data_IF_417414513244
#
_entry.id   IF_417414513244
#
_cell.length_a   1.000
_cell.length_b   1.000
_cell.length_c   1.000
_cell.angle_alpha   90.00
_cell.angle_beta   90.00
_cell.angle_gamma   90.00
#
_symmetry.space_group_name_H-M   'P 1'
#
loop_
_entity.id
_entity.type
_entity.pdbx_description
1 polymer ?
#
# COMPACT_ATOMS: atom_id res chain seq x y z
N UNK A 1 12.03 57.69 36.01
CA UNK A 1 11.22 56.40 35.48
C UNK A 1 12.55 55.35 34.68
N UNK A 2 13.19 54.83 36.08
CA UNK A 2 13.73 54.12 36.34
C UNK A 2 14.22 52.58 35.75
N UNK A 3 15.26 52.42 34.74
CA UNK A 3 15.99 51.42 34.53
C UNK A 3 15.27 49.57 34.67
N UNK A 4 14.38 49.44 35.74
CA UNK A 4 13.37 48.46 35.99
C UNK A 4 12.37 48.03 34.64
N UNK A 5 11.84 49.10 34.79
CA UNK A 5 11.06 48.86 33.51
C UNK A 5 11.42 48.71 32.28
N UNK A 6 12.67 49.16 31.47
CA UNK A 6 13.28 48.01 30.23
C UNK A 6 13.49 46.95 30.53
N UNK A 7 13.78 46.23 31.58
CA UNK A 7 14.13 44.94 31.82
C UNK A 7 12.38 44.08 31.57
N UNK A 8 11.79 44.75 32.13
CA UNK A 8 10.52 44.00 32.15
C UNK A 8 9.50 43.60 31.10
N UNK A 9 10.18 44.79 29.94
CA UNK A 9 9.40 44.88 29.11
C UNK A 9 10.55 43.63 27.65
N UNK A 10 12.27 43.31 27.87
CA UNK A 10 12.49 42.66 27.24
C UNK A 10 12.43 41.46 27.79
N UNK A 11 11.97 41.20 28.78
CA UNK A 11 11.93 39.39 29.61
C UNK A 11 10.89 38.90 29.10
N UNK A 12 9.50 39.71 29.10
CA UNK A 12 8.23 39.37 28.39
C UNK A 12 8.41 38.53 27.06
N UNK A 13 8.84 39.29 26.16
CA UNK A 13 8.48 38.72 24.66
C UNK A 13 9.40 37.22 24.54
N UNK A 14 10.93 37.53 25.60
CA UNK A 14 12.23 36.38 25.57
C UNK A 14 11.26 35.06 26.08
N UNK A 15 10.32 34.86 27.05
CA UNK A 15 9.84 33.81 27.82
C UNK A 15 9.09 33.54 27.06
N UNK A 16 7.92 34.38 26.43
CA UNK A 16 7.06 33.99 25.48
C UNK A 16 7.58 33.08 23.92
N UNK A 17 8.87 33.10 23.62
CA UNK A 17 10.01 32.53 22.82
C UNK A 17 10.47 30.87 23.20
N UNK A 18 10.52 30.78 24.43
CA UNK A 18 10.82 30.06 25.26
C UNK A 18 9.80 28.92 25.22
N UNK A 19 8.73 29.52 25.24
CA UNK A 19 7.24 28.65 25.89
C UNK A 19 6.78 28.19 24.57
N UNK A 20 7.21 28.84 23.38
CA UNK A 20 6.61 29.03 21.97
C UNK A 20 7.23 27.14 21.46
N UNK A 21 8.84 27.13 21.68
CA UNK A 21 9.84 26.43 20.92
C UNK A 21 8.80 25.31 21.57
N UNK A 22 8.50 24.72 22.94
CA UNK A 22 8.16 23.71 23.84
C UNK A 22 7.01 23.48 23.21
N UNK A 23 6.31 24.27 23.01
CA UNK A 23 4.41 24.00 22.62
C UNK A 23 4.63 23.28 21.33
N UNK A 24 5.36 23.43 19.97
CA UNK A 24 5.40 22.35 19.02
C UNK A 24 6.32 21.75 19.12
N UNK A 25 6.71 20.78 20.52
CA UNK A 25 7.47 19.73 20.41
C UNK A 25 6.10 19.01 21.28
N UNK A 26 5.31 19.38 21.82
CA UNK A 26 4.23 18.44 22.50
C UNK A 26 3.30 18.14 21.66
N UNK A 27 3.15 18.82 20.20
CA UNK A 27 1.97 18.40 19.47
C UNK A 27 2.46 17.41 18.40
N UNK A 28 3.68 16.96 18.17
CA UNK A 28 4.30 15.70 16.99
C UNK A 28 4.25 14.91 18.14
N UNK A 29 4.20 14.88 19.56
CA UNK A 29 4.02 13.34 20.06
C UNK A 29 2.94 12.78 20.94
N UNK A 30 1.79 13.90 20.18
CA UNK A 30 0.22 13.22 20.65
C UNK A 30 -0.39 12.67 18.94
N UNK A 31 0.77 11.87 18.23
CA UNK A 31 0.30 11.21 17.04
C UNK A 31 1.12 10.10 17.04
N UNK A 32 1.74 9.84 18.32
CA UNK A 32 1.94 8.72 18.49
C UNK A 32 0.98 7.78 18.60
N UNK A 33 0.38 7.36 17.63
CA UNK A 33 -0.32 5.98 16.94
C UNK A 33 -1.06 5.12 18.32
N UNK A 34 -1.92 5.79 18.68
CA UNK A 34 -2.98 5.24 19.76
C UNK A 34 -3.38 3.68 19.14
N UNK A 35 -2.56 2.57 19.57
CA UNK A 35 -3.28 1.35 18.44
C UNK A 35 -4.09 1.00 19.38
N UNK A 36 -5.39 1.17 19.07
CA UNK A 36 -6.50 0.76 19.65
C UNK A 36 -6.93 -0.90 19.29
N UNK A 37 -6.38 -1.78 19.95
CA UNK A 37 -6.87 -3.23 19.81
C UNK A 37 -7.78 -3.71 19.78
N UNK A 38 -8.50 -3.68 18.44
CA UNK A 38 -10.20 -4.57 17.86
C UNK A 38 -9.77 -5.98 18.77
N UNK A 39 -10.99 -6.56 19.04
CA UNK A 39 -10.43 -7.47 19.65
C UNK A 39 -11.59 -8.58 18.42
N UNK A 40 -11.19 -9.65 17.53
CA UNK A 40 -12.54 -10.51 17.01
C UNK A 40 -13.37 -11.29 18.03
N UNK A 41 -14.06 -11.77 18.02
CA UNK A 41 -15.10 -12.63 18.64
C UNK A 41 -14.43 -13.55 19.07
N UNK A 42 -13.40 -14.19 19.01
CA UNK A 42 -12.52 -15.29 19.20
C UNK A 42 -11.91 -14.38 20.01
N UNK A 43 -11.73 -13.72 20.81
CA UNK A 43 -10.38 -13.29 21.09
C UNK A 43 -9.12 -12.49 20.75
N UNK A 44 -9.13 -12.20 19.22
CA UNK A 44 -7.79 -12.29 18.36
C UNK A 44 -7.77 -10.61 18.40
N UNK A 45 -6.20 -10.48 18.25
CA UNK A 45 -6.14 -8.65 18.07
C UNK A 45 -6.31 -8.46 16.77
N UNK A 46 -7.23 -7.83 16.15
CA UNK A 46 -6.81 -7.01 14.67
C UNK A 46 -5.95 -6.24 14.65
N UNK A 47 -5.08 -6.44 13.43
CA UNK A 47 -4.32 -5.53 12.88
C UNK A 47 -4.60 -5.18 11.78
N UNK A 48 -4.46 -3.11 11.72
CA UNK A 48 -4.49 -2.38 10.55
C UNK A 48 -3.56 -2.75 9.35
N UNK A 49 -4.49 -3.44 8.18
CA UNK A 49 -3.20 -3.82 6.98
C UNK A 49 -3.77 -3.21 5.88
N UNK A 50 -2.85 -2.60 4.79
CA UNK A 50 -3.04 -1.96 3.54
C UNK A 50 -3.25 -2.48 2.27
N UNK A 51 -3.66 -2.99 1.59
CA UNK A 51 -3.68 -3.91 0.38
C UNK A 51 -4.13 -2.67 -0.91
N UNK A 52 -2.97 -2.86 -1.86
CA UNK A 52 -2.71 -1.96 -3.08
C UNK A 52 -2.68 -2.28 -4.23
N UNK A 53 -3.15 -2.56 -5.43
CA UNK A 53 -3.23 -2.68 -6.46
C UNK A 53 -3.93 -3.50 -6.87
N UNK A 54 -3.44 -4.53 -8.04
CA UNK A 54 -4.85 -5.69 -8.71
C UNK A 54 -5.20 -6.55 -7.66
N UNK A 55 -5.79 -5.94 -6.87
CA UNK A 55 -6.85 -7.13 -6.24
C UNK A 55 -8.49 -6.53 -6.16
N UNK A 56 -9.65 -7.24 -5.79
CA UNK A 56 -10.65 -6.60 -6.46
C UNK A 56 -11.46 -5.46 -5.42
N UNK A 57 -10.90 -5.74 -4.57
CA UNK A 57 -11.09 -4.69 -3.47
C UNK A 57 -9.65 -3.88 -2.66
N UNK A 58 -9.09 -3.14 -3.31
CA UNK A 58 -8.09 -2.46 -2.73
C UNK A 58 -8.53 -1.32 -1.65
N UNK A 59 -7.91 -1.54 -0.41
CA UNK A 59 -7.77 -0.88 0.75
C UNK A 59 -7.33 -1.06 2.22
N UNK A 60 -7.74 -0.35 2.86
CA UNK A 60 -7.48 -1.01 4.37
C UNK A 60 -8.18 -2.17 4.91
N UNK A 61 -7.98 -2.72 5.72
CA UNK A 61 -8.29 -4.14 6.08
C UNK A 61 -7.77 -4.40 7.63
N UNK A 62 -8.57 -4.91 8.62
CA UNK A 62 -8.61 -5.26 10.21
C UNK A 62 -8.58 -6.47 9.88
N UNK A 63 -7.15 -7.38 9.80
CA UNK A 63 -7.06 -9.22 10.04
C UNK A 63 -6.94 -9.39 11.27
N UNK A 64 -7.01 -10.45 11.70
CA UNK A 64 -6.57 -11.51 13.01
C UNK A 64 -5.13 -11.01 12.96
N UNK A 65 -3.93 -10.98 14.23
CA UNK A 65 -2.90 -10.85 14.30
C UNK A 65 -2.46 -12.80 13.83
N UNK A 66 -1.14 -12.66 13.19
CA UNK A 66 -0.82 -14.05 12.64
C UNK A 66 -1.48 -14.34 11.07
N UNK A 67 -2.47 -13.46 10.28
CA UNK A 67 -2.59 -13.67 9.17
C UNK A 67 -1.90 -13.07 8.32
N UNK A 68 -1.87 -13.59 7.09
CA UNK A 68 -0.95 -14.04 6.18
C UNK A 68 -1.53 -12.87 4.72
N UNK A 69 -0.40 -12.65 3.84
CA UNK A 69 -0.70 -11.93 2.99
C UNK A 69 -1.78 -12.96 1.92
N UNK A 70 -1.79 -13.84 2.30
CA UNK A 70 -3.34 -14.95 1.77
C UNK A 70 -3.99 -14.37 2.00
N UNK A 71 -4.36 -14.53 3.43
CA UNK A 71 -5.84 -14.11 4.05
C UNK A 71 -5.83 -12.67 3.94
N UNK A 72 -5.26 -11.74 3.89
CA UNK A 72 -5.96 -10.63 3.47
C UNK A 72 -5.93 -10.11 1.51
N UNK A 73 -5.52 -10.81 0.78
CA UNK A 73 -5.76 -11.56 -0.32
C UNK A 73 -7.59 -11.76 -0.86
N UNK A 74 -7.34 -12.74 0.29
CA UNK A 74 -8.56 -13.37 0.57
C UNK A 74 -10.28 -12.66 0.54
N UNK A 75 -9.30 -11.67 1.48
CA UNK A 75 -10.41 -10.76 2.26
C UNK A 75 -10.69 -9.70 1.42
N UNK A 76 -9.64 -9.74 0.16
CA UNK A 76 -9.51 -8.34 -0.21
C UNK A 76 -10.72 -8.95 -1.69
N UNK A 77 -11.34 -9.85 -1.55
CA UNK A 77 -12.05 -10.66 -2.55
C UNK A 77 -11.06 -11.27 -3.85
N UNK A 78 -9.86 -11.77 -3.26
CA UNK A 78 -8.92 -12.28 -4.55
C UNK A 78 -8.24 -11.26 -5.20
N UNK A 79 -7.30 -11.77 -6.44
CA UNK A 79 -6.67 -11.52 -7.22
C UNK A 79 -7.32 -10.65 -8.11
N UNK A 80 -7.25 -10.05 -9.28
CA UNK A 80 -7.50 -9.28 -10.02
C UNK A 80 -7.32 -10.14 -11.69
N UNK A 81 -7.84 -11.02 -13.01
CA UNK A 81 -7.07 -11.07 -14.37
C UNK A 81 -5.94 -10.47 -14.40
N UNK A 82 -5.70 -9.36 -14.15
CA UNK A 82 -4.25 -8.57 -14.61
C UNK A 82 -3.59 -8.40 -13.45
N UNK A 83 -3.73 -9.29 -12.20
CA UNK A 83 -2.43 -9.18 -10.80
C UNK A 83 -1.24 -10.61 -11.12
N UNK A 84 -0.05 -9.73 -10.92
CA UNK A 84 0.76 -10.30 -11.01
C UNK A 84 1.54 -10.79 -9.84
N UNK A 85 1.38 -12.33 -9.69
CA UNK A 85 1.05 -12.82 -8.54
C UNK A 85 2.66 -13.03 -8.15
N UNK A 86 3.78 -13.32 -8.87
CA UNK A 86 4.94 -13.73 -8.44
C UNK A 86 5.85 -12.54 -8.68
N UNK A 87 4.89 -11.26 -8.62
CA UNK A 87 5.52 -10.15 -8.16
C UNK A 87 5.21 -9.18 -7.00
N UNK A 88 4.60 -9.53 -5.92
CA UNK A 88 3.76 -9.16 -4.86
C UNK A 88 4.80 -8.51 -3.96
N UNK A 89 4.72 -7.45 -3.40
CA UNK A 89 5.61 -6.78 -2.64
C UNK A 89 5.10 -6.57 -1.24
N UNK A 90 5.59 -7.11 -0.14
CA UNK A 90 5.33 -6.67 1.16
C UNK A 90 6.40 -5.89 1.83
N UNK A 91 5.52 -4.27 2.04
CA UNK A 91 6.41 -3.41 2.50
C UNK A 91 6.10 -3.43 4.00
N UNK A 92 6.54 -3.92 4.91
CA UNK A 92 6.63 -3.89 6.62
C UNK A 92 7.86 -2.44 6.90
N UNK A 93 7.10 -1.96 8.15
CA UNK A 93 7.42 -0.78 8.82
C UNK A 93 7.73 -1.48 10.00
N UNK A 94 8.48 -1.51 10.34
CA UNK A 94 9.26 -2.09 12.08
C UNK A 94 9.70 -1.12 13.05
N UNK A 95 9.40 0.02 12.35
CA UNK A 95 9.55 1.15 13.16
C UNK A 95 11.12 2.08 12.99
N UNK A 96 12.27 1.10 12.42
CA UNK A 96 13.30 1.57 11.87
C UNK A 96 14.13 1.24 10.67
N UNK A 97 13.22 0.45 9.61
CA UNK A 97 13.43 0.30 8.56
C UNK A 97 12.35 -0.47 8.21
N UNK A 98 11.97 0.44 6.41
CA UNK A 98 11.15 -0.27 5.73
C UNK A 98 11.76 -1.79 4.62
N UNK A 99 11.00 -3.00 5.65
CA UNK A 99 11.44 -4.46 4.61
C UNK A 99 10.60 -4.59 3.11
N UNK A 100 10.96 -4.44 2.21
CA UNK A 100 10.44 -4.48 0.76
C UNK A 100 11.06 -6.10 0.41
N UNK A 101 9.74 -6.57 1.04
CA UNK A 101 9.90 -8.54 0.55
C UNK A 101 9.52 -8.82 -0.94
N UNK A 102 10.35 -9.45 -1.48
CA UNK A 102 9.12 -10.01 -2.81
C UNK A 102 8.82 -11.29 -2.17
N UNK A 103 7.24 -11.25 -2.91
CA UNK A 103 6.67 -12.70 -2.44
C UNK A 103 6.03 -13.70 -3.87
N UNK A 104 6.37 -14.53 -3.99
CA UNK A 104 5.74 -15.47 -4.86
C UNK A 104 4.66 -16.06 -4.76
N UNK A 105 3.30 -15.69 -4.90
CA UNK A 105 2.43 -16.46 -4.58
C UNK A 105 1.57 -17.21 -5.78
N UNK A 106 2.40 -16.91 -7.18
CA UNK A 106 2.20 -18.01 -7.65
C UNK A 106 3.01 -19.80 -7.57
N UNK A 107 4.14 -19.52 -6.81
CA UNK A 107 4.10 -20.86 -6.76
C UNK A 107 3.86 -21.56 -5.17
N UNK A 108 3.30 -20.99 -4.29
CA UNK A 108 2.49 -21.19 -3.49
C UNK A 108 0.92 -21.66 -4.14
N UNK A 109 0.39 -21.33 -5.07
CA UNK A 109 -0.63 -21.97 -5.90
C UNK A 109 -0.93 -23.06 -6.85
N UNK A 110 0.58 -23.22 -7.38
CA UNK A 110 0.90 -24.55 -8.52
C UNK A 110 1.68 -25.12 -7.62
N UNK A 111 2.26 -24.84 -6.21
CA UNK A 111 4.01 -25.81 -5.93
C UNK A 111 3.15 -26.41 -4.28
N UNK A 112 3.36 -28.00 -4.20
CA UNK A 112 3.29 -28.66 -3.09
C UNK A 112 3.95 -28.26 -2.06
N UNK A 113 5.28 -27.56 -2.40
CA UNK A 113 6.11 -27.27 -1.53
C UNK A 113 5.88 -26.14 -0.34
N UNK A 114 6.21 -26.44 0.70
CA UNK A 114 5.93 -25.14 1.96
C UNK A 114 6.94 -24.19 1.22
N UNK A 115 6.03 -22.84 0.63
CA UNK A 115 6.44 -21.85 0.61
C UNK A 115 5.93 -20.72 1.64
N UNK A 116 7.42 -20.68 2.31
CA UNK A 116 7.12 -19.76 3.67
C UNK A 116 6.29 -18.59 3.04
N UNK A 117 5.46 -18.48 3.35
CA UNK A 117 4.31 -16.91 3.50
C UNK A 117 4.83 -15.92 4.56
N UNK A 118 5.29 -15.26 4.53
CA UNK A 118 5.29 -14.22 5.89
C UNK A 118 4.19 -13.64 6.37
N UNK A 119 3.71 -13.73 7.84
CA UNK A 119 2.90 -13.22 8.49
C UNK A 119 3.15 -11.99 8.59
N UNK A 120 1.80 -11.27 8.35
CA UNK A 120 1.91 -9.30 8.35
C UNK A 120 1.96 -9.13 9.46
N UNK A 121 1.90 -8.12 10.02
CA UNK A 121 2.02 -7.36 10.97
C UNK A 121 1.49 -5.83 10.81
N UNK A 122 1.07 -5.47 12.06
CA UNK A 122 0.44 -3.94 12.46
C UNK A 122 1.36 -2.86 11.54
N UNK A 123 0.34 -2.08 10.50
CA UNK A 123 0.46 -1.12 9.28
C UNK A 123 1.45 -1.68 7.97
N UNK A 124 1.64 -3.34 8.07
CA UNK A 124 1.95 -3.44 7.04
C UNK A 124 1.28 -3.24 5.70
N UNK A 125 2.01 -2.99 4.36
CA UNK A 125 1.42 -3.07 2.95
C UNK A 125 1.60 -3.80 2.23
N UNK A 126 0.73 -4.32 1.61
CA UNK A 126 0.80 -5.55 0.18
C UNK A 126 0.65 -4.41 -1.28
N UNK A 127 1.38 -4.69 -1.88
CA UNK A 127 1.21 -4.30 -3.11
C UNK A 127 1.51 -5.32 -4.45
N UNK A 128 0.19 -5.14 -4.69
CA UNK A 128 -0.01 -6.36 -5.72
C UNK A 128 0.08 -5.86 -7.16
N UNK A 129 1.27 -5.84 -8.09
CA UNK A 129 1.49 -4.75 -9.50
C UNK A 129 0.54 -5.28 -10.32
N UNK A 130 0.45 -4.57 -11.47
CA UNK A 130 -0.06 -5.32 -12.69
C UNK A 130 0.54 -6.15 -13.44
N UNK A 131 0.13 -7.10 -14.30
CA UNK A 131 1.24 -7.69 -15.14
C UNK A 131 0.74 -7.21 -16.80
N UNK A 132 2.25 -6.40 -16.51
CA UNK A 132 2.00 -5.88 -18.02
C UNK A 132 2.36 -6.55 -19.29
N UNK A 133 2.41 -7.98 -19.33
CA UNK A 133 2.59 -8.85 -20.65
C UNK A 133 0.82 -8.55 -21.06
N UNK A 134 -0.44 -9.00 -20.15
CA UNK A 134 -1.66 -8.98 -20.66
C UNK A 134 -2.01 -6.96 -21.34
N UNK A 135 -1.53 -6.57 -20.88
CA UNK A 135 -1.59 -5.16 -22.10
C UNK A 135 -1.47 -5.37 -23.55
N UNK A 136 -0.09 -5.80 -23.45
CA UNK A 136 0.63 -5.58 -25.32
C UNK A 136 -0.47 -7.08 -25.76
N UNK A 137 -1.48 -7.95 -25.35
CA UNK A 137 -2.30 -8.89 -25.67
C UNK A 137 -3.07 -8.39 -26.58
N UNK A 138 -3.82 -7.25 -25.46
CA UNK A 138 -5.20 -6.50 -26.35
C UNK A 138 -4.76 -5.73 -27.27
N UNK A 139 -3.63 -4.70 -26.77
CA UNK A 139 -3.07 -3.47 -28.49
C UNK A 139 -3.05 -4.48 -29.10
N UNK A 140 -2.35 -5.78 -29.33
CA UNK A 140 -2.10 -6.67 -30.67
C UNK A 140 -3.25 -6.61 -31.17
N UNK A 141 -4.08 -7.29 -30.40
CA UNK A 141 -5.58 -7.87 -30.86
C UNK A 141 -6.06 -6.29 -31.70
N UNK A 142 -6.48 -5.41 -31.44
CA UNK A 142 -6.92 -4.60 -31.81
C UNK A 142 -5.98 -3.96 -33.34
N UNK A 143 -4.75 -3.89 -32.89
CA UNK A 143 -3.88 -3.40 -34.52
C UNK A 143 -4.13 -4.63 -35.51
N UNK A 144 -4.35 -6.17 -35.47
CA UNK A 144 -5.03 -7.00 -36.11
C UNK A 144 -6.07 -6.64 -36.50
N UNK A 145 -7.22 -6.53 -35.87
CA UNK A 145 -8.44 -6.39 -36.43
C UNK A 145 -8.44 -5.08 -37.77
N UNK A 146 -7.72 -4.46 -37.28
CA UNK A 146 -7.69 -3.05 -38.42
C UNK A 146 -6.83 -3.25 -39.87
N UNK A 147 -5.87 -4.36 -39.42
CA UNK A 147 -4.98 -4.49 -40.79
C UNK A 147 -5.66 -5.61 -41.36
N UNK A 148 -6.70 -6.54 -40.98
CA UNK A 148 -8.10 -7.17 -41.58
C UNK A 148 -8.60 -6.44 -42.15
N UNK A 149 -9.04 -5.07 -41.67
CA UNK A 149 -9.60 -4.70 -41.90
C UNK A 149 -9.03 -3.77 -43.45
N UNK A 150 -8.42 -2.86 -42.94
CA UNK A 150 -7.36 -2.54 -44.18
C UNK A 150 -6.66 -3.48 -45.85
N UNK A 151 -6.17 -4.49 -45.01
CA UNK A 151 -6.54 -5.61 -45.62
C UNK A 151 -7.72 -6.00 -47.10
N UNK A 152 -8.35 -6.16 -46.46
CA UNK A 152 -9.87 -6.49 -47.18
C UNK A 152 -9.96 -4.87 -47.77
N UNK A 153 -9.86 -3.88 -47.43
CA UNK A 153 -10.25 -2.56 -48.21
C UNK A 153 -9.15 -2.31 -49.49
N UNK A 154 -7.65 -2.75 -49.25
CA UNK A 154 -6.63 -2.72 -49.99
C UNK A 154 -7.45 -4.05 -51.72
N UNK A 155 -7.88 -4.70 -50.95
CA UNK A 155 -8.04 -6.09 -51.73
C UNK A 155 -9.20 -5.85 -53.08
N UNK A 156 -10.32 -5.06 -52.50
CA UNK A 156 -11.37 -4.21 -53.14
C UNK A 156 -10.91 -3.10 -53.98
N UNK A 157 -10.01 -2.19 -53.52
CA UNK A 157 -9.67 -0.88 -54.27
C UNK A 157 -8.43 -1.40 -55.54
N UNK A 158 -7.75 -2.81 -55.14
CA UNK A 158 -6.96 -2.74 -56.37
C UNK A 158 -7.36 -3.74 -57.69
N UNK A 159 -8.83 -3.94 -57.74
CA UNK A 159 -9.85 -4.42 -58.29
C UNK A 159 -10.46 -3.63 -59.61
N UNK A 160 -10.47 -2.21 -59.36
CA UNK A 160 -11.18 -1.28 -60.05
C UNK A 160 -9.60 -0.74 -60.27
#
# INVERSE_FOLDING_TARGET
>A
MKLMDKIRLAIFPLAILIMGSSFIMAQDASSFKKEEFYMDSGQRLLIEVHVWGEVNSPGMYRVPDGSTVLDLMSRAGGPTQYAALSRVRLSSNDGTKRLNQKINIDKYLNSTKDVDIPVLKPGDTVMIPRNARFFWKDAIGFIADLAVIANVYYLISRNR
#
